data_IF_629974421729
#
_entry.id   IF_629974421729
#
_cell.length_a   1.000
_cell.length_b   1.000
_cell.length_c   1.000
_cell.angle_alpha   90.00
_cell.angle_beta   90.00
_cell.angle_gamma   90.00
#
_symmetry.space_group_name_H-M   'P 1'
#
loop_
_entity.id
_entity.type
_entity.pdbx_description
1 polymer ?
#
# COMPACT_ATOMS: atom_id res chain seq x y z
N UNK A 1 -37.76 44.10 -26.07
CA UNK A 1 -37.86 43.42 -24.83
C UNK A 1 -36.82 42.50 -25.28
N UNK A 2 -35.68 42.44 -25.60
CA UNK A 2 -34.21 41.57 -26.11
C UNK A 2 -32.96 41.65 -25.40
N UNK A 3 -32.79 41.88 -24.33
CA UNK A 3 -31.65 42.00 -23.75
C UNK A 3 -31.22 41.10 -22.37
N UNK A 4 -32.66 40.56 -22.15
CA UNK A 4 -32.32 39.52 -20.78
C UNK A 4 -32.04 38.12 -21.16
N UNK A 5 -31.81 37.72 -22.73
CA UNK A 5 -32.13 36.50 -23.25
C UNK A 5 -29.90 36.34 -23.48
N UNK A 6 -29.93 37.71 -23.87
CA UNK A 6 -27.99 37.97 -24.41
C UNK A 6 -27.12 37.50 -22.80
N UNK A 7 -28.08 38.11 -21.46
CA UNK A 7 -27.00 38.25 -20.07
C UNK A 7 -26.61 36.50 -19.74
N UNK A 8 -28.22 36.45 -19.70
CA UNK A 8 -28.28 34.85 -19.19
C UNK A 8 -27.79 33.76 -20.00
N UNK A 9 -27.75 33.94 -21.59
CA UNK A 9 -26.76 32.85 -21.99
C UNK A 9 -25.49 33.49 -21.79
N UNK A 10 -24.88 34.50 -22.12
CA UNK A 10 -23.41 34.63 -21.05
C UNK A 10 -23.10 34.19 -19.93
N UNK A 11 -24.16 34.12 -19.17
CA UNK A 11 -23.58 33.78 -17.16
C UNK A 11 -23.73 31.79 -17.47
N UNK A 12 -24.63 31.77 -18.40
CA UNK A 12 -24.67 29.91 -18.56
C UNK A 12 -23.37 29.54 -19.24
N UNK A 13 -22.89 30.46 -19.91
CA UNK A 13 -21.23 30.05 -20.90
C UNK A 13 -20.15 30.34 -20.28
N UNK A 14 -20.08 31.11 -18.80
CA UNK A 14 -19.17 31.78 -17.83
C UNK A 14 -19.29 30.44 -16.80
N UNK A 15 -20.92 29.64 -16.69
CA UNK A 15 -20.73 28.95 -15.45
C UNK A 15 -20.05 27.40 -16.12
N UNK A 16 -20.60 27.22 -17.20
CA UNK A 16 -20.12 26.34 -17.72
C UNK A 16 -18.44 25.95 -17.68
N UNK A 17 -17.99 27.12 -18.56
CA UNK A 17 -16.81 27.86 -18.13
C UNK A 17 -15.87 26.67 -16.86
N UNK A 18 -16.10 27.79 -15.97
CA UNK A 18 -15.92 26.85 -14.42
C UNK A 18 -16.18 25.48 -14.15
N UNK A 19 -16.29 24.59 -15.07
CA UNK A 19 -16.24 23.39 -14.71
C UNK A 19 -15.20 22.50 -15.45
N UNK A 20 -14.24 23.05 -15.23
CA UNK A 20 -13.05 22.49 -15.91
C UNK A 20 -12.99 21.17 -14.79
N UNK A 21 -13.27 20.06 -15.09
CA UNK A 21 -12.49 18.87 -14.60
C UNK A 21 -11.57 18.72 -14.50
N UNK A 22 -10.53 19.32 -13.78
CA UNK A 22 -9.07 18.64 -14.09
C UNK A 22 -9.13 17.53 -13.72
N UNK A 23 -8.49 16.56 -14.52
CA UNK A 23 -8.57 14.79 -13.86
C UNK A 23 -7.76 14.88 -12.61
N UNK A 24 -8.48 14.48 -11.88
CA UNK A 24 -7.76 13.92 -10.55
C UNK A 24 -6.81 13.15 -11.18
N UNK A 25 -5.60 13.22 -11.54
CA UNK A 25 -4.23 12.19 -11.66
C UNK A 25 -4.42 11.86 -10.12
N UNK A 26 -4.97 10.72 -9.46
CA UNK A 26 -3.92 10.03 -8.65
C UNK A 26 -2.84 10.15 -9.06
N UNK A 27 -2.31 10.95 -7.96
CA UNK A 27 -0.33 10.81 -8.26
C UNK A 27 -0.32 9.07 -7.45
N UNK A 28 -0.23 8.05 -8.85
CA UNK A 28 0.78 6.89 -8.56
C UNK A 28 2.16 7.90 -8.23
N UNK A 29 2.11 8.75 -7.03
CA UNK A 29 3.91 8.79 -6.86
C UNK A 29 4.60 7.54 -6.65
N UNK A 30 5.77 7.69 -7.65
CA UNK A 30 6.53 6.65 -7.25
C UNK A 30 7.42 6.90 -6.11
N UNK A 31 6.70 7.06 -4.96
CA UNK A 31 7.34 7.57 -3.55
C UNK A 31 7.71 6.35 -2.98
N UNK A 32 9.24 6.13 -2.94
CA UNK A 32 10.31 4.94 -2.31
C UNK A 32 9.08 4.41 -1.15
N UNK A 33 9.11 3.17 -1.51
CA UNK A 33 7.86 2.13 -0.22
C UNK A 33 7.83 0.79 -0.74
N UNK A 34 7.49 0.01 -0.16
CA UNK A 34 7.04 -1.08 -0.43
C UNK A 34 5.73 -1.56 0.15
N UNK A 35 5.04 -2.35 -0.25
CA UNK A 35 3.82 -2.60 0.10
C UNK A 35 3.61 -4.13 0.66
N UNK A 36 3.46 -4.10 2.22
CA UNK A 36 3.38 -5.18 2.83
C UNK A 36 1.93 -6.18 3.20
N UNK A 37 1.50 -7.70 2.49
CA UNK A 37 0.34 -7.54 3.11
C UNK A 37 0.89 -9.29 3.43
N UNK A 38 0.49 -9.34 4.88
CA UNK A 38 0.52 -10.75 5.34
C UNK A 38 -0.76 -11.75 5.66
N UNK A 39 -0.39 -13.30 5.13
CA UNK A 39 -1.33 -14.15 4.95
C UNK A 39 -2.43 -14.27 6.58
N UNK A 40 -1.99 -13.80 7.07
CA UNK A 40 -2.69 -13.94 8.54
C UNK A 40 -3.25 -12.91 9.15
N UNK A 41 -3.35 -11.26 8.05
CA UNK A 41 -3.17 -10.18 8.77
C UNK A 41 -5.07 -10.38 9.39
N UNK A 42 -6.00 -10.93 8.89
CA UNK A 42 -7.43 -11.19 9.62
C UNK A 42 -7.67 -12.33 10.20
N UNK A 43 -6.90 -13.19 10.29
CA UNK A 43 -6.51 -14.26 10.86
C UNK A 43 -5.51 -15.05 12.37
N UNK A 44 -6.40 -15.37 13.79
CA UNK A 44 -5.29 -15.72 14.37
C UNK A 44 -4.04 -16.57 14.16
N UNK A 45 -2.91 -16.01 14.15
CA UNK A 45 -2.07 -17.58 13.94
C UNK A 45 -1.99 -18.05 15.21
N UNK A 46 -1.69 -19.72 14.90
CA UNK A 46 -1.84 -20.69 15.90
C UNK A 46 -0.53 -21.01 16.03
N UNK A 47 -0.67 -21.33 17.60
CA UNK A 47 0.69 -21.72 18.40
C UNK A 47 0.75 -23.62 17.41
N UNK A 48 1.93 -24.00 16.95
CA UNK A 48 1.69 -25.61 16.86
C UNK A 48 2.78 -25.73 17.88
N UNK A 49 2.96 -26.93 18.14
CA UNK A 49 3.73 -27.87 19.39
C UNK A 49 5.05 -28.85 18.65
N UNK A 50 6.00 -28.13 18.89
CA UNK A 50 7.40 -28.59 18.88
C UNK A 50 8.43 -30.17 19.67
N UNK A 51 7.09 -29.99 20.85
CA UNK A 51 8.07 -30.87 21.76
C UNK A 51 9.20 -30.12 22.50
N UNK A 52 9.42 -30.64 23.48
CA UNK A 52 10.69 -30.17 24.66
C UNK A 52 9.68 -28.82 25.39
N UNK A 53 8.83 -28.84 25.44
CA UNK A 53 7.76 -27.50 26.70
C UNK A 53 7.70 -26.35 25.03
N UNK A 54 8.13 -26.37 23.74
CA UNK A 54 8.62 -25.36 23.27
C UNK A 54 7.12 -25.04 22.04
N UNK A 55 6.96 -24.24 21.35
CA UNK A 55 5.30 -23.82 20.25
C UNK A 55 5.59 -22.73 19.45
N UNK A 56 5.69 -22.80 18.13
CA UNK A 56 6.00 -21.89 17.33
C UNK A 56 4.51 -21.47 16.45
N UNK A 57 4.75 -20.22 15.41
CA UNK A 57 3.97 -19.98 14.86
C UNK A 57 4.37 -19.49 13.26
N UNK A 58 3.85 -19.35 12.25
CA UNK A 58 4.63 -18.89 11.07
C UNK A 58 4.06 -18.08 10.70
N UNK A 59 4.47 -16.77 10.74
CA UNK A 59 3.72 -15.84 9.51
C UNK A 59 3.97 -15.88 8.54
N UNK A 60 3.29 -15.45 7.08
CA UNK A 60 4.01 -15.31 5.78
C UNK A 60 3.35 -13.95 5.42
N UNK A 61 4.61 -12.88 4.90
CA UNK A 61 4.05 -11.60 4.53
C UNK A 61 4.88 -11.77 2.96
N UNK A 62 4.13 -11.45 1.63
CA UNK A 62 4.22 -10.15 0.53
C UNK A 62 4.95 -9.17 0.84
N UNK A 63 5.96 -8.72 0.62
CA UNK A 63 7.08 -7.70 0.28
C UNK A 63 7.04 -7.17 -0.95
N UNK A 64 5.96 -5.85 -1.63
CA UNK A 64 5.44 -5.54 -3.57
C UNK A 64 6.83 -4.54 -3.29
N UNK A 65 7.34 -4.31 -4.03
CA UNK A 65 7.94 -3.07 -4.49
C UNK A 65 7.49 -2.40 -5.85
N UNK A 66 6.44 -1.63 -5.98
CA UNK A 66 5.71 -0.83 -6.88
C UNK A 66 6.40 -0.15 -7.55
N UNK A 67 7.69 0.53 -7.54
CA UNK A 67 8.37 1.44 -7.34
C UNK A 67 8.83 1.05 -8.90
N UNK A 68 9.87 2.38 -9.26
CA UNK A 68 10.80 2.22 -10.63
C UNK A 68 12.14 1.66 -10.27
N UNK A 69 12.70 2.05 -9.15
CA UNK A 69 14.02 1.28 -8.48
C UNK A 69 14.12 0.55 -7.55
N UNK A 70 14.84 -0.35 -7.26
CA UNK A 70 15.33 -1.21 -6.43
C UNK A 70 15.17 -0.61 -5.14
N UNK A 71 14.70 -1.32 -4.02
CA UNK A 71 14.19 -0.97 -2.50
C UNK A 71 15.26 -1.76 -1.76
N UNK A 72 15.59 -1.07 -0.98
CA UNK A 72 16.65 -2.00 0.48
C UNK A 72 15.65 -2.08 1.23
N UNK A 73 15.12 -3.12 2.29
CA UNK A 73 13.84 -3.37 3.06
C UNK A 73 14.71 -3.67 4.04
N UNK A 74 14.63 -3.19 5.30
CA UNK A 74 15.03 -3.77 6.62
C UNK A 74 13.53 -4.05 7.22
N UNK A 75 13.64 -5.52 7.68
CA UNK A 75 12.46 -5.71 8.54
C UNK A 75 12.89 -5.79 10.07
N UNK A 76 11.75 -5.53 11.04
CA UNK A 76 12.05 -5.36 12.47
C UNK A 76 10.56 -6.42 12.96
N UNK A 77 10.45 -7.56 13.83
CA UNK A 77 9.60 -7.97 14.25
C UNK A 77 9.21 -7.48 15.53
N UNK A 78 7.71 -7.60 15.70
CA UNK A 78 7.37 -7.66 17.20
C UNK A 78 6.39 -8.45 16.89
N UNK A 79 6.94 -9.22 18.27
CA UNK A 79 5.98 -10.55 18.87
C UNK A 79 5.18 -10.63 19.89
N UNK A 80 4.50 -9.24 20.39
CA UNK A 80 3.75 -9.32 21.39
C UNK A 80 3.81 -10.15 22.50
N UNK A 81 5.05 -10.16 23.25
CA UNK A 81 5.68 -10.93 24.23
C UNK A 81 6.34 -12.77 23.48
N UNK A 82 6.18 -12.88 22.12
CA UNK A 82 6.89 -14.22 22.00
C UNK A 82 8.07 -13.63 21.12
N UNK A 83 8.71 -14.24 20.73
CA UNK A 83 10.62 -14.58 20.03
C UNK A 83 10.03 -14.35 18.95
N UNK A 84 10.01 -13.52 18.11
CA UNK A 84 9.76 -13.11 16.53
C UNK A 84 10.81 -13.26 16.00
N UNK A 85 11.56 -13.96 14.33
CA UNK A 85 12.44 -13.92 13.60
C UNK A 85 12.31 -14.33 12.57
N UNK A 86 12.97 -13.24 11.73
CA UNK A 86 12.36 -13.89 10.13
C UNK A 86 13.82 -12.99 9.39
N UNK A 87 13.83 -12.62 8.22
CA UNK A 87 15.02 -11.97 7.59
C UNK A 87 15.58 -10.84 8.11
N UNK A 88 16.37 -10.07 7.65
CA UNK A 88 17.01 -9.30 8.36
C UNK A 88 17.06 -7.88 7.54
N UNK A 89 17.20 -8.25 6.03
CA UNK A 89 16.75 -7.57 5.28
C UNK A 89 16.83 -8.11 3.88
N UNK A 90 16.17 -7.65 2.98
CA UNK A 90 16.02 -7.88 1.29
C UNK A 90 16.08 -6.92 -0.10
N UNK A 91 16.98 -7.38 -0.76
CA UNK A 91 16.84 -6.18 -2.12
C UNK A 91 15.89 -6.69 -2.47
N UNK A 92 14.79 -5.54 -2.92
CA UNK A 92 13.42 -6.46 -3.66
C UNK A 92 13.53 -5.11 -5.20
N UNK A 93 13.83 -6.11 -6.41
CA UNK A 93 14.21 -5.64 -7.59
C UNK A 93 13.10 -4.50 -7.81
N UNK A 94 12.69 -3.50 -8.82
CA UNK A 94 11.81 -2.82 -9.60
C UNK A 94 10.61 -3.65 -10.00
N UNK A 95 9.17 -3.36 -9.36
CA UNK A 95 7.89 -4.50 -9.39
C UNK A 95 8.13 -5.68 -9.62
N UNK A 96 9.15 -6.38 -8.18
CA UNK A 96 8.92 -7.36 -8.22
C UNK A 96 8.44 -7.62 -6.52
N UNK A 97 8.68 -9.05 -6.18
CA UNK A 97 7.86 -9.25 -4.68
C UNK A 97 9.13 -9.90 -3.82
N UNK A 98 8.48 -10.05 -2.51
CA UNK A 98 9.67 -11.23 -1.69
C UNK A 98 8.30 -11.89 -0.71
N UNK A 99 8.20 -13.33 -0.62
CA UNK A 99 8.03 -13.96 0.32
C UNK A 99 9.04 -13.71 1.83
N UNK A 100 8.94 -13.12 2.75
CA UNK A 100 8.97 -13.05 4.32
C UNK A 100 8.13 -14.51 5.24
N UNK A 101 8.84 -14.68 5.97
CA UNK A 101 8.62 -16.12 6.63
C UNK A 101 9.06 -15.90 8.30
N UNK A 102 8.44 -15.44 9.22
CA UNK A 102 8.78 -15.53 10.59
C UNK A 102 8.14 -15.92 11.80
#
# INVERSE_FOLDING_TARGET
MTGVNRGLALALVLVLSSLSFAPAQAQDSPAPGVDITCENEETTLFLDYIGMGDYYAVGTCTVENPSTFSENVEFSYDGDGFVASGPESATIPAGDSVESKS
#
